data_IF_243068276634
#
_entry.id   IF_243068276634
#
_cell.length_a   1.000
_cell.length_b   1.000
_cell.length_c   1.000
_cell.angle_alpha   90.00
_cell.angle_beta   90.00
_cell.angle_gamma   90.00
#
_symmetry.space_group_name_H-M   'P 1'
#
loop_
_entity.id
_entity.type
_entity.pdbx_description
1 polymer ?
#
# COMPACT_ATOMS: atom_id res chain seq x y z
N UNK A 1 -124.15 -7.84 16.24
CA UNK A 1 -125.06 -7.06 15.50
C UNK A 1 -125.42 -7.76 14.30
N UNK A 2 -126.94 -8.16 13.70
CA UNK A 2 -127.17 -8.94 12.54
C UNK A 2 -126.56 -9.67 11.96
N UNK A 3 -127.11 -10.65 11.50
CA UNK A 3 -127.82 -11.08 10.51
C UNK A 3 -126.53 -11.92 9.48
N UNK A 4 -126.80 -12.79 9.00
CA UNK A 4 -128.18 -13.52 8.37
C UNK A 4 -128.84 -13.19 7.54
N UNK A 5 -129.03 -13.80 6.28
CA UNK A 5 -129.27 -15.21 6.00
C UNK A 5 -128.99 -15.47 4.25
N UNK A 6 -129.20 -16.66 4.07
CA UNK A 6 -129.71 -17.96 3.20
C UNK A 6 -130.46 -17.29 2.33
N UNK A 7 -130.19 -17.64 0.98
CA UNK A 7 -131.43 -18.53 -0.48
C UNK A 7 -132.27 -18.24 -0.87
N UNK A 8 -131.85 -18.77 -1.83
CA UNK A 8 -132.61 -19.22 -2.87
C UNK A 8 -133.66 -18.57 -3.58
N UNK A 9 -134.09 -18.73 -5.09
CA UNK A 9 -135.39 -19.20 -5.54
C UNK A 9 -134.86 -19.66 -7.27
N UNK A 10 -135.34 -20.54 -7.95
CA UNK A 10 -136.93 -20.45 -8.65
C UNK A 10 -137.16 -19.98 -9.30
N UNK A 11 -138.05 -20.42 -10.33
CA UNK A 11 -138.95 -21.84 -10.57
C UNK A 11 -139.28 -21.66 -12.15
N UNK A 12 -139.64 -22.84 -13.14
CA UNK A 12 -140.77 -23.09 -13.98
C UNK A 12 -140.43 -22.86 -15.48
N UNK A 13 -141.11 -23.48 -16.07
CA UNK A 13 -142.14 -24.26 -16.68
C UNK A 13 -142.31 -25.09 -18.05
N UNK A 14 -142.78 -26.39 -18.00
CA UNK A 14 -143.40 -26.75 -19.02
C UNK A 14 -143.19 -26.46 -20.66
N UNK A 15 -143.22 -27.30 -21.55
CA UNK A 15 -144.10 -28.77 -21.99
C UNK A 15 -144.09 -29.31 -22.77
N UNK A 16 -143.41 -30.96 -23.45
CA UNK A 16 -143.97 -31.97 -24.10
C UNK A 16 -142.88 -32.22 -25.60
N UNK A 17 -142.60 -33.61 -25.15
CA UNK A 17 -142.45 -34.63 -26.36
C UNK A 17 -141.25 -33.60 -27.87
N UNK A 18 -140.62 -35.16 -28.54
CA UNK A 18 -140.31 -36.36 -28.44
C UNK A 18 -139.20 -36.77 -28.59
N UNK A 19 -138.47 -38.11 -28.67
CA UNK A 19 -137.49 -38.75 -29.46
C UNK A 19 -136.29 -38.28 -29.32
N UNK A 20 -135.18 -39.00 -28.72
CA UNK A 20 -133.45 -40.24 -28.67
C UNK A 20 -133.16 -39.34 -30.00
N UNK A 21 -131.87 -39.21 -29.07
CA UNK A 21 -130.54 -39.78 -29.55
C UNK A 21 -129.65 -38.66 -29.35
N UNK A 22 -128.42 -39.09 -27.98
CA UNK A 22 -127.77 -37.76 -27.29
C UNK A 22 -126.01 -38.42 -27.87
N UNK A 23 -125.35 -37.13 -27.75
CA UNK A 23 -124.06 -36.53 -27.83
C UNK A 23 -123.36 -36.65 -26.59
N UNK A 24 -122.12 -37.31 -26.07
CA UNK A 24 -121.84 -38.28 -24.80
C UNK A 24 -120.31 -38.31 -25.39
N UNK A 25 -120.38 -38.31 -26.47
CA UNK A 25 -118.52 -38.67 -27.00
C UNK A 25 -117.66 -37.17 -27.63
N UNK A 26 -118.03 -36.76 -27.71
CA UNK A 26 -117.25 -35.33 -27.71
C UNK A 26 -116.22 -34.68 -26.81
N UNK A 27 -116.95 -34.74 -25.43
CA UNK A 27 -115.76 -34.09 -24.22
C UNK A 27 -114.92 -34.91 -23.95
N UNK A 28 -115.35 -36.26 -23.70
CA UNK A 28 -113.90 -37.43 -23.34
C UNK A 28 -113.12 -37.36 -24.32
N UNK A 29 -113.33 -37.33 -25.65
CA UNK A 29 -111.78 -37.58 -26.32
C UNK A 29 -111.14 -35.75 -26.03
N UNK A 30 -111.75 -34.84 -26.04
CA UNK A 30 -110.74 -34.24 -25.62
C UNK A 30 -109.99 -34.10 -24.16
N UNK A 31 -110.84 -34.71 -22.96
CA UNK A 31 -109.72 -34.43 -21.87
C UNK A 31 -108.78 -35.51 -21.87
N UNK A 32 -109.53 -36.95 -22.96
CA UNK A 32 -108.63 -37.98 -22.55
C UNK A 32 -107.49 -38.62 -23.53
N UNK A 33 -107.50 -37.76 -24.62
CA UNK A 33 -106.47 -37.64 -25.41
C UNK A 33 -105.50 -36.54 -26.30
N UNK A 34 -106.37 -35.28 -25.85
CA UNK A 34 -106.07 -34.32 -26.66
C UNK A 34 -105.22 -33.73 -26.10
N UNK A 35 -105.50 -33.27 -24.17
CA UNK A 35 -104.42 -32.78 -23.14
C UNK A 35 -102.91 -33.57 -23.13
N UNK A 36 -103.35 -34.95 -22.97
CA UNK A 36 -102.24 -35.76 -22.58
C UNK A 36 -101.00 -35.67 -23.94
N UNK A 37 -101.70 -35.65 -25.22
CA UNK A 37 -100.80 -35.56 -26.54
C UNK A 37 -100.14 -33.86 -26.59
N UNK A 38 -100.74 -33.19 -26.15
CA UNK A 38 -100.26 -31.86 -26.22
C UNK A 38 -99.37 -31.54 -24.75
N UNK A 39 -99.45 -32.15 -23.72
CA UNK A 39 -98.79 -31.92 -22.79
C UNK A 39 -97.10 -32.87 -23.47
N UNK A 40 -97.81 -33.76 -23.85
CA UNK A 40 -96.11 -34.62 -24.53
C UNK A 40 -95.50 -33.97 -25.27
N UNK A 41 -96.08 -33.33 -26.52
CA UNK A 41 -95.13 -32.22 -27.51
C UNK A 41 -94.73 -30.88 -26.66
N UNK A 42 -95.64 -30.61 -25.96
CA UNK A 42 -94.69 -29.40 -25.28
C UNK A 42 -93.57 -30.22 -23.78
N UNK A 43 -93.80 -31.21 -23.41
CA UNK A 43 -92.83 -31.44 -22.81
C UNK A 43 -91.72 -32.43 -23.76
N UNK A 44 -92.05 -32.76 -24.79
CA UNK A 44 -90.84 -32.88 -25.88
C UNK A 44 -90.45 -31.62 -26.74
N UNK A 45 -91.02 -30.68 -26.84
CA UNK A 45 -90.76 -29.25 -27.06
C UNK A 45 -89.29 -28.64 -26.12
N UNK A 46 -89.87 -28.63 -25.27
CA UNK A 46 -89.20 -27.67 -24.02
C UNK A 46 -88.05 -28.83 -23.73
N UNK A 47 -88.13 -30.04 -23.45
CA UNK A 47 -87.02 -30.67 -23.64
C UNK A 47 -85.73 -30.77 -24.75
N UNK A 48 -86.56 -30.55 -26.26
CA UNK A 48 -85.38 -30.14 -26.83
C UNK A 48 -84.68 -28.71 -26.98
N UNK A 49 -85.59 -27.85 -26.24
CA UNK A 49 -84.89 -26.52 -26.23
C UNK A 49 -84.01 -26.82 -25.47
N UNK A 50 -84.43 -26.83 -23.79
CA UNK A 50 -83.64 -27.22 -22.43
C UNK A 50 -82.21 -28.01 -23.25
N UNK A 51 -82.56 -28.93 -23.98
CA UNK A 51 -81.36 -30.11 -24.64
C UNK A 51 -80.58 -28.92 -25.45
N UNK A 52 -81.03 -28.34 -26.63
CA UNK A 52 -80.16 -27.30 -27.08
C UNK A 52 -79.50 -26.14 -26.42
N UNK A 53 -80.29 -25.55 -25.50
CA UNK A 53 -79.57 -24.86 -24.37
C UNK A 53 -78.79 -24.93 -23.72
N UNK A 54 -78.89 -26.30 -23.01
CA UNK A 54 -77.28 -27.32 -22.51
C UNK A 54 -76.14 -27.95 -23.66
N UNK A 55 -76.59 -27.97 -24.73
CA UNK A 55 -75.93 -28.13 -25.80
C UNK A 55 -74.96 -27.20 -26.12
N UNK A 56 -75.45 -25.79 -26.02
CA UNK A 56 -75.00 -24.48 -26.11
C UNK A 56 -74.42 -24.16 -25.31
N UNK A 57 -74.80 -24.06 -23.85
CA UNK A 57 -73.79 -23.88 -23.14
C UNK A 57 -72.60 -24.46 -22.60
N UNK A 58 -72.62 -25.97 -23.00
CA UNK A 58 -71.30 -27.00 -22.89
C UNK A 58 -70.60 -26.41 -23.74
N UNK A 59 -71.33 -25.87 -25.02
CA UNK A 59 -70.15 -25.52 -26.04
C UNK A 59 -69.31 -24.87 -26.05
N UNK A 60 -70.17 -23.30 -25.36
CA UNK A 60 -69.75 -21.97 -24.87
C UNK A 60 -69.02 -22.10 -23.27
N UNK A 61 -68.98 -23.39 -22.60
CA UNK A 61 -68.07 -23.68 -21.81
C UNK A 61 -66.79 -24.36 -22.08
N UNK A 62 -66.92 -25.48 -23.21
CA UNK A 62 -65.77 -25.66 -24.04
C UNK A 62 -64.86 -24.47 -24.56
N UNK A 63 -65.26 -23.96 -25.05
CA UNK A 63 -64.82 -22.65 -25.82
C UNK A 63 -63.93 -21.51 -25.06
N UNK A 64 -64.93 -21.35 -23.66
CA UNK A 64 -64.33 -20.76 -22.28
C UNK A 64 -62.85 -21.66 -21.75
N UNK A 65 -62.80 -22.83 -21.75
CA UNK A 65 -62.24 -23.78 -20.93
C UNK A 65 -60.67 -23.56 -22.06
N UNK A 66 -61.18 -23.47 -23.72
CA UNK A 66 -59.85 -23.75 -24.36
C UNK A 66 -59.44 -22.29 -24.20
N UNK A 67 -60.15 -21.31 -24.36
CA UNK A 67 -59.44 -19.80 -23.99
C UNK A 67 -58.50 -19.50 -22.76
N UNK A 68 -59.17 -20.23 -21.94
CA UNK A 68 -58.26 -19.80 -20.40
C UNK A 68 -56.98 -20.63 -20.10
N UNK A 69 -57.27 -21.82 -20.88
CA UNK A 69 -55.97 -23.21 -21.38
C UNK A 69 -55.31 -22.33 -22.07
N UNK A 70 -55.71 -21.57 -23.33
CA UNK A 70 -54.71 -21.07 -23.95
C UNK A 70 -53.51 -19.90 -22.97
N UNK A 71 -54.70 -18.79 -22.39
CA UNK A 71 -54.07 -17.88 -21.42
C UNK A 71 -52.99 -18.76 -20.63
N UNK A 72 -53.30 -19.47 -19.93
CA UNK A 72 -52.58 -20.33 -18.82
C UNK A 72 -51.46 -20.70 -19.38
N UNK A 73 -51.48 -21.16 -20.42
CA UNK A 73 -50.02 -21.64 -21.53
C UNK A 73 -49.27 -20.38 -21.59
N UNK A 74 -49.74 -19.10 -22.19
CA UNK A 74 -49.24 -18.10 -22.90
C UNK A 74 -48.58 -17.14 -21.25
N UNK A 75 -49.46 -17.80 -20.22
CA UNK A 75 -48.62 -17.00 -19.33
C UNK A 75 -47.76 -18.27 -18.46
N UNK A 76 -47.96 -19.24 -18.55
CA UNK A 76 -46.78 -20.40 -18.42
C UNK A 76 -45.40 -20.43 -19.50
N UNK A 77 -45.29 -19.73 -20.56
CA UNK A 77 -44.49 -19.64 -21.82
C UNK A 77 -43.63 -18.10 -20.93
N UNK A 78 -44.83 -17.29 -20.94
CA UNK A 78 -43.99 -16.14 -20.60
C UNK A 78 -42.91 -15.56 -18.99
N UNK A 79 -43.88 -16.84 -17.90
CA UNK A 79 -43.23 -16.89 -16.61
C UNK A 79 -41.55 -17.54 -16.88
N UNK A 80 -41.77 -18.48 -17.89
CA UNK A 80 -40.42 -19.38 -17.97
C UNK A 80 -39.64 -18.54 -18.65
N UNK A 81 -39.58 -17.34 -19.62
CA UNK A 81 -39.01 -16.46 -20.18
C UNK A 81 -38.82 -15.46 -19.77
N UNK A 82 -39.36 -14.91 -19.12
CA UNK A 82 -38.96 -13.77 -17.48
C UNK A 82 -38.23 -14.68 -17.02
N UNK A 83 -38.09 -16.02 -16.42
CA UNK A 83 -37.20 -16.88 -14.85
C UNK A 83 -35.77 -16.66 -16.13
N UNK A 84 -36.23 -17.50 -17.30
CA UNK A 84 -34.81 -17.21 -18.18
C UNK A 84 -33.83 -16.01 -18.00
N UNK A 85 -34.45 -15.24 -18.35
CA UNK A 85 -33.95 -13.43 -18.95
C UNK A 85 -33.10 -12.94 -17.53
N UNK A 86 -34.26 -12.97 -16.19
CA UNK A 86 -33.46 -13.35 -14.86
C UNK A 86 -32.02 -13.65 -14.56
N UNK A 87 -32.42 -15.20 -14.97
CA UNK A 87 -31.12 -16.25 -14.51
C UNK A 87 -30.04 -15.81 -15.60
N UNK A 88 -30.41 -15.44 -16.75
CA UNK A 88 -29.53 -14.74 -17.48
C UNK A 88 -28.65 -13.52 -17.27
N UNK A 89 -29.41 -12.38 -16.34
CA UNK A 89 -29.47 -11.36 -15.79
C UNK A 89 -28.39 -11.69 -14.37
N UNK A 90 -28.72 -12.68 -13.71
CA UNK A 90 -27.51 -13.04 -12.65
C UNK A 90 -26.69 -13.88 -12.87
N UNK A 91 -26.55 -14.54 -13.89
CA UNK A 91 -25.21 -15.08 -14.73
C UNK A 91 -24.37 -13.71 -15.13
N UNK A 92 -24.56 -12.97 -15.47
CA UNK A 92 -23.91 -11.68 -15.98
C UNK A 92 -23.20 -11.15 -15.02
N UNK A 93 -23.96 -10.53 -13.95
CA UNK A 93 -23.86 -9.90 -12.92
C UNK A 93 -23.08 -10.76 -12.16
N UNK A 94 -22.75 -11.94 -11.76
CA UNK A 94 -22.03 -12.83 -11.13
C UNK A 94 -20.58 -13.28 -12.02
N UNK A 95 -20.88 -13.01 -12.97
CA UNK A 95 -19.20 -13.21 -14.29
C UNK A 95 -18.66 -11.44 -13.96
N UNK A 96 -19.29 -10.65 -13.88
CA UNK A 96 -18.78 -8.84 -13.74
C UNK A 96 -18.46 -8.87 -12.53
N UNK A 97 -18.85 -9.50 -11.48
CA UNK A 97 -18.38 -9.33 -9.60
C UNK A 97 -17.28 -10.30 -9.64
N UNK A 98 -17.43 -11.24 -10.59
CA UNK A 98 -15.88 -12.25 -10.35
C UNK A 98 -14.85 -11.60 -10.92
N UNK A 99 -15.30 -10.92 -12.37
CA UNK A 99 -13.98 -10.04 -13.01
C UNK A 99 -13.33 -8.96 -12.06
N UNK A 100 -14.59 -8.29 -11.55
CA UNK A 100 -14.29 -7.48 -10.43
C UNK A 100 -13.31 -7.61 -9.64
N UNK A 101 -13.70 -8.91 -8.48
CA UNK A 101 -12.88 -9.56 -7.95
C UNK A 101 -11.39 -9.84 -7.76
N UNK A 102 -11.50 -10.50 -9.06
CA UNK A 102 -9.81 -11.25 -9.41
C UNK A 102 -9.12 -9.32 -10.12
N UNK A 103 -9.74 -8.83 -10.70
CA UNK A 103 -8.97 -7.55 -10.72
C UNK A 103 -8.39 -7.20 -9.33
N UNK A 104 -9.22 -6.73 -8.58
CA UNK A 104 -9.09 -6.11 -7.09
C UNK A 104 -8.02 -7.12 -6.62
N UNK A 105 -8.16 -8.58 -6.68
CA UNK A 105 -7.11 -9.20 -6.45
C UNK A 105 -5.90 -9.29 -6.75
N UNK A 106 -5.91 -8.96 -8.23
CA UNK A 106 -4.48 -8.78 -9.32
C UNK A 106 -3.66 -7.49 -8.65
N UNK A 107 -4.43 -6.51 -8.62
CA UNK A 107 -4.01 -5.03 -8.11
C UNK A 107 -3.27 -5.13 -6.57
N UNK A 108 -4.12 -5.74 -5.71
CA UNK A 108 -3.60 -6.08 -4.39
C UNK A 108 -2.31 -6.65 -4.51
N UNK A 109 -1.88 -7.93 -5.46
CA UNK A 109 -0.69 -8.55 -5.32
C UNK A 109 0.10 -7.94 -6.05
N UNK A 110 -0.10 -7.04 -6.81
CA UNK A 110 1.04 -6.09 -7.61
C UNK A 110 1.33 -4.97 -6.58
N UNK A 111 0.76 -4.52 -5.53
CA UNK A 111 0.65 -3.72 -4.65
C UNK A 111 1.84 -4.43 -3.31
N UNK A 112 1.37 -5.57 -3.30
CA UNK A 112 2.34 -6.63 -1.88
C UNK A 112 3.58 -6.45 -2.29
N UNK A 113 3.65 -6.97 -3.92
CA UNK A 113 5.01 -7.19 -4.56
C UNK A 113 5.55 -5.62 -4.59
N UNK A 114 5.27 -4.74 -5.14
CA UNK A 114 5.47 -3.47 -5.13
C UNK A 114 6.29 -3.08 -3.23
N UNK A 115 5.65 -3.51 -2.56
CA UNK A 115 5.47 -2.84 -1.30
C UNK A 115 7.25 -3.54 -0.44
N UNK A 116 6.58 -5.17 -0.75
CA UNK A 116 7.92 -6.23 -0.34
C UNK A 116 9.17 -6.09 -1.38
N UNK A 117 9.38 -5.22 -2.50
CA UNK A 117 10.40 -5.24 -2.92
C UNK A 117 11.09 -4.23 -2.38
N UNK A 118 10.31 -2.70 -2.25
CA UNK A 118 10.65 -1.16 -1.24
C UNK A 118 11.48 -1.87 0.33
N UNK A 119 10.66 -3.33 0.92
CA UNK A 119 10.98 -3.44 1.84
C UNK A 119 12.80 -4.41 1.97
N UNK A 120 12.73 -5.02 0.61
CA UNK A 120 13.86 -5.54 0.65
C UNK A 120 15.17 -4.55 -0.16
N UNK A 121 14.78 -3.42 -0.74
CA UNK A 121 15.78 -1.87 -1.06
C UNK A 121 16.01 -1.99 0.41
N UNK A 122 15.25 -1.11 0.73
CA UNK A 122 15.34 -0.37 2.38
C UNK A 122 16.33 -1.41 3.00
N UNK A 123 16.20 -2.35 3.38
CA UNK A 123 16.77 -3.32 4.19
C UNK A 123 18.31 -3.69 3.85
N UNK A 124 18.01 -3.68 2.58
CA UNK A 124 19.83 -4.06 1.72
C UNK A 124 20.57 -2.27 2.51
N UNK A 125 20.12 -1.42 1.98
CA UNK A 125 20.69 -0.14 2.73
C UNK A 125 20.43 0.49 4.14
N UNK A 126 20.11 -0.52 5.15
CA UNK A 126 19.85 -0.59 5.84
C UNK A 126 21.63 -0.79 6.61
N UNK A 127 21.45 -2.32 5.64
CA UNK A 127 22.83 -3.39 5.94
C UNK A 127 23.99 -2.41 5.31
N UNK A 128 24.18 -2.04 4.36
CA UNK A 128 25.34 -1.14 3.64
C UNK A 128 25.47 0.20 4.73
N UNK A 129 24.61 0.83 5.38
CA UNK A 129 24.95 2.00 6.47
C UNK A 129 25.46 1.42 7.69
N UNK A 130 24.98 -0.14 8.02
CA UNK A 130 25.31 -0.63 9.21
C UNK A 130 27.03 -1.40 9.05
N UNK A 131 27.59 -1.61 8.05
CA UNK A 131 28.64 -2.24 7.47
C UNK A 131 29.81 -0.60 7.68
N UNK A 132 28.84 0.17 6.74
CA UNK A 132 30.16 1.50 6.87
C UNK A 132 30.11 2.17 8.12
N UNK A 133 29.34 1.95 9.06
CA UNK A 133 28.89 2.58 10.64
C UNK A 133 30.02 1.81 11.52
N UNK A 134 30.13 0.40 11.10
CA UNK A 134 30.94 -0.61 11.94
C UNK A 134 32.39 -0.29 11.52
N UNK A 135 33.07 0.14 9.87
CA UNK A 135 33.91 0.14 9.76
C UNK A 135 34.72 1.72 10.56
N UNK A 136 33.57 2.97 10.53
CA UNK A 136 34.12 3.89 10.76
C UNK A 136 34.34 3.55 12.34
N UNK A 137 33.85 2.63 13.28
CA UNK A 137 34.09 2.29 14.51
C UNK A 137 35.12 1.67 15.09
N UNK A 138 35.23 0.91 14.16
CA UNK A 138 36.52 0.25 14.26
C UNK A 138 37.85 0.65 14.38
N UNK A 139 38.26 1.81 13.05
CA UNK A 139 38.86 2.49 12.83
C UNK A 139 39.04 3.91 14.19
N UNK A 140 37.85 4.31 14.71
CA UNK A 140 37.59 5.17 15.98
C UNK A 140 37.98 4.25 17.18
N UNK A 141 38.09 3.23 17.53
CA UNK A 141 38.49 2.18 18.87
C UNK A 141 40.00 1.94 18.20
N UNK A 142 40.54 1.95 17.00
CA UNK A 142 42.41 1.75 17.16
C UNK A 142 42.59 3.44 17.38
N UNK A 143 42.13 3.97 17.16
CA UNK A 143 43.17 5.62 17.26
C UNK A 143 42.86 5.70 18.62
N UNK A 144 41.76 5.41 19.49
CA UNK A 144 41.45 5.38 20.97
C UNK A 144 42.25 4.27 21.82
N UNK A 145 42.64 3.19 21.11
CA UNK A 145 43.98 2.20 21.93
C UNK A 145 45.35 2.71 21.44
N UNK A 146 45.31 3.45 20.41
CA UNK A 146 46.57 3.99 20.57
C UNK A 146 46.69 5.65 21.34
N UNK A 147 45.92 6.02 21.83
CA UNK A 147 45.69 7.09 22.41
C UNK A 147 46.41 7.20 23.91
N UNK A 148 45.81 5.78 24.26
CA UNK A 148 45.70 4.95 25.89
C UNK A 148 47.27 4.66 25.67
N UNK A 149 48.13 3.87 24.28
CA UNK A 149 48.84 3.25 25.14
C UNK A 149 50.00 4.52 24.94
N UNK A 150 49.88 5.88 24.08
CA UNK A 150 50.65 6.93 24.05
C UNK A 150 50.47 7.42 25.60
N UNK A 151 49.16 7.32 25.89
CA UNK A 151 49.07 8.01 27.43
C UNK A 151 49.83 7.54 28.64
N UNK A 152 49.86 6.30 28.45
CA UNK A 152 50.67 5.18 29.33
C UNK A 152 52.01 5.53 29.65
N UNK A 153 52.46 5.53 27.83
CA UNK A 153 54.04 6.14 28.02
C UNK A 153 54.65 7.19 28.71
N UNK A 154 53.54 8.41 28.21
CA UNK A 154 53.40 9.97 29.12
C UNK A 154 53.65 9.45 30.26
N UNK A 155 52.70 9.21 30.94
CA UNK A 155 52.26 8.87 32.47
C UNK A 155 54.43 8.37 32.83
N UNK A 156 54.56 6.79 32.28
CA UNK A 156 55.63 6.60 32.92
C UNK A 156 56.53 7.37 32.68
N UNK A 157 57.14 8.33 31.89
CA UNK A 157 58.16 9.17 31.35
C UNK A 157 57.58 10.52 31.70
N UNK A 158 57.30 11.35 32.81
CA UNK A 158 57.40 12.18 33.04
C UNK A 158 56.60 13.38 32.00
N UNK A 159 55.75 12.74 31.13
CA UNK A 159 54.99 13.27 30.21
C UNK A 159 56.04 13.68 29.07
N UNK A 160 57.11 13.11 28.58
CA UNK A 160 58.13 13.03 27.61
C UNK A 160 58.23 11.87 26.50
N UNK A 161 57.61 11.81 25.61
CA UNK A 161 58.09 10.70 24.97
C UNK A 161 59.38 10.41 24.27
N UNK A 162 60.31 11.38 24.43
CA UNK A 162 61.77 11.73 23.57
C UNK A 162 62.71 11.61 24.84
N UNK A 163 62.53 12.11 26.12
CA UNK A 163 63.02 12.11 27.10
C UNK A 163 63.89 10.59 27.62
N UNK A 164 63.60 9.47 26.64
CA UNK A 164 64.12 8.50 26.90
C UNK A 164 64.01 7.65 25.21
N UNK A 165 65.41 7.01 24.57
CA UNK A 165 65.44 6.68 23.05
C UNK A 165 64.34 5.51 23.12
N UNK A 166 64.46 4.30 24.14
CA UNK A 166 63.46 3.36 23.92
C UNK A 166 62.39 3.49 23.64
N UNK A 167 61.81 4.86 24.74
CA UNK A 167 60.55 5.26 24.55
C UNK A 167 60.42 5.99 23.03
N UNK A 168 61.03 7.15 22.49
CA UNK A 168 60.94 7.74 21.77
C UNK A 168 60.71 6.69 20.11
N UNK A 169 61.57 5.80 20.23
CA UNK A 169 61.36 4.83 18.84
C UNK A 169 60.03 4.12 19.27
N UNK A 170 59.65 2.94 20.45
CA UNK A 170 58.22 2.66 20.27
C UNK A 170 57.24 3.51 19.86
N UNK A 171 57.52 4.78 20.42
CA UNK A 171 56.81 5.98 20.48
C UNK A 171 56.09 6.24 18.92
N UNK A 172 57.43 6.47 17.89
CA UNK A 172 57.39 6.54 16.86
C UNK A 172 56.98 5.61 15.72
N UNK A 173 57.39 4.39 16.36
CA UNK A 173 57.04 2.80 15.81
C UNK A 173 55.42 2.75 15.61
N UNK A 174 55.04 3.03 17.19
CA UNK A 174 53.42 2.82 16.96
C UNK A 174 52.84 4.68 16.30
N UNK A 175 53.21 5.42 16.23
CA UNK A 175 52.51 6.28 15.29
C UNK A 175 52.60 6.26 13.73
N UNK A 176 54.08 5.35 13.17
CA UNK A 176 54.36 5.24 12.24
C UNK A 176 53.27 4.32 11.26
N UNK A 177 52.68 3.59 12.34
CA UNK A 177 51.85 2.40 12.07
C UNK A 177 50.67 2.16 12.03
N UNK A 178 50.05 3.19 12.42
CA UNK A 178 48.74 3.74 12.77
C UNK A 178 48.03 4.54 11.63
N UNK A 179 49.24 5.68 11.54
CA UNK A 179 48.80 6.66 10.08
C UNK A 179 48.52 6.16 9.15
N UNK A 180 48.91 4.75 8.37
CA UNK A 180 48.36 4.93 7.19
C UNK A 180 46.63 3.63 7.02
N UNK A 181 46.48 3.51 8.60
CA UNK A 181 45.27 2.52 8.80
C UNK A 181 44.35 3.31 8.94
N UNK A 182 44.30 4.49 10.07
CA UNK A 182 43.26 4.77 10.66
C UNK A 182 42.62 6.21 9.53
N UNK A 183 42.84 6.47 8.71
CA UNK A 183 42.62 7.58 7.52
C UNK A 183 43.00 8.85 7.88
N UNK A 184 42.23 9.91 7.08
CA UNK A 184 42.67 11.12 7.34
C UNK A 184 42.36 12.04 8.24
N UNK A 185 40.88 11.83 8.77
CA UNK A 185 40.36 12.65 9.89
C UNK A 185 40.94 12.07 11.13
N UNK A 186 41.14 10.84 11.24
CA UNK A 186 41.69 10.15 12.36
C UNK A 186 43.26 10.72 12.53
N UNK A 187 43.69 10.43 11.41
CA UNK A 187 45.48 11.11 11.61
C UNK A 187 45.13 12.60 12.14
N UNK A 188 44.39 13.50 11.78
CA UNK A 188 44.45 15.06 12.29
C UNK A 188 44.04 14.98 13.72
N UNK A 189 43.26 14.20 14.29
CA UNK A 189 43.20 14.13 15.73
C UNK A 189 44.32 13.50 16.45
N UNK A 190 45.09 12.27 15.91
CA UNK A 190 46.21 12.37 16.33
C UNK A 190 47.38 12.74 16.85
N UNK A 191 47.34 13.80 15.71
CA UNK A 191 48.40 14.72 15.39
C UNK A 191 47.78 15.96 16.56
N UNK A 192 46.90 16.10 16.49
CA UNK A 192 45.94 16.97 17.97
C UNK A 192 46.40 16.29 19.07
N UNK A 193 46.30 15.63 19.15
CA UNK A 193 46.45 14.96 20.72
C UNK A 193 48.28 14.72 20.69
N UNK A 194 48.78 14.51 19.88
CA UNK A 194 50.13 14.62 20.52
C UNK A 194 50.84 16.04 20.51
N UNK A 195 50.48 16.89 19.32
CA UNK A 195 50.71 18.60 19.62
C UNK A 195 49.99 19.28 21.54
N UNK A 196 48.86 18.73 21.80
CA UNK A 196 48.49 19.64 22.80
C UNK A 196 49.31 18.11 24.13
N UNK A 197 49.50 17.05 23.66
CA UNK A 197 50.40 16.55 24.80
C UNK A 197 51.82 16.84 24.58
N UNK A 198 52.34 18.43 23.79
CA UNK A 198 53.70 19.11 24.20
C UNK A 198 54.69 17.74 23.17
N UNK A 199 54.34 16.88 22.51
CA UNK A 199 55.09 15.96 21.97
C UNK A 199 55.93 16.43 20.67
N UNK A 200 54.84 17.45 19.70
CA UNK A 200 55.18 18.04 18.88
C UNK A 200 56.03 19.25 18.64
N UNK A 201 56.27 20.15 19.70
CA UNK A 201 56.23 21.49 19.83
C UNK A 201 58.03 21.63 19.53
N UNK A 202 58.43 22.36 18.38
CA UNK A 202 59.65 22.44 17.83
C UNK A 202 60.62 22.51 18.74
N UNK A 203 60.78 23.49 19.78
CA UNK A 203 61.57 23.54 21.25
C UNK A 203 61.22 22.69 21.88
N UNK A 204 60.77 21.42 21.92
CA UNK A 204 60.43 20.77 22.81
C UNK A 204 61.19 19.42 22.55
N UNK A 205 61.93 19.16 21.99
CA UNK A 205 62.93 17.83 21.23
C UNK A 205 61.65 16.92 20.91
N UNK A 206 60.75 17.15 20.15
CA UNK A 206 59.65 16.65 19.26
C UNK A 206 59.71 15.52 18.92
N UNK A 207 58.79 14.78 19.16
CA UNK A 207 58.99 13.20 18.36
C UNK A 207 58.95 13.17 17.07
N UNK A 208 60.02 12.33 16.29
CA UNK A 208 60.23 12.13 14.97
C UNK A 208 59.44 11.48 14.27
N UNK A 209 58.64 11.99 13.51
CA UNK A 209 57.87 11.55 12.60
C UNK A 209 58.37 11.79 11.25
N UNK A 210 59.69 12.08 10.71
CA UNK A 210 60.43 11.94 9.26
C UNK A 210 59.58 10.66 8.62
N UNK A 211 59.05 10.75 7.86
CA UNK A 211 58.43 9.99 6.57
C UNK A 211 56.92 9.49 6.98
N UNK A 212 56.65 10.00 7.91
CA UNK A 212 55.06 10.01 7.65
C UNK A 212 53.98 10.48 7.10
N UNK A 213 53.05 9.79 6.52
CA UNK A 213 52.23 10.31 5.33
C UNK A 213 51.38 10.75 6.06
N UNK A 214 50.89 12.39 5.85
CA UNK A 214 49.68 13.17 6.17
C UNK A 214 49.52 13.52 4.82
N UNK A 215 49.26 13.12 3.75
CA UNK A 215 48.80 12.65 2.47
C UNK A 215 47.38 13.75 2.36
N UNK A 216 46.68 14.81 1.72
CA UNK A 216 45.03 14.64 1.89
C UNK A 216 44.61 15.39 3.35
N UNK A 217 45.47 15.58 4.31
CA UNK A 217 45.18 15.76 5.78
C UNK A 217 44.26 17.25 5.88
N UNK A 218 43.08 17.15 6.29
CA UNK A 218 42.58 18.65 6.24
C UNK A 218 42.83 19.04 8.34
N UNK A 219 43.85 19.55 7.93
CA UNK A 219 43.97 20.14 9.30
C UNK A 219 43.80 21.57 9.56
N UNK A 220 42.29 22.67 8.67
CA UNK A 220 42.20 23.72 8.77
C UNK A 220 41.09 24.40 10.11
N UNK A 221 40.95 22.85 10.95
CA UNK A 221 40.09 23.11 12.15
C UNK A 221 41.20 23.46 13.30
N UNK A 222 42.41 23.17 13.03
CA UNK A 222 43.29 23.51 14.44
C UNK A 222 44.38 24.21 14.14
N UNK A 223 45.15 24.77 15.22
CA UNK A 223 46.16 26.05 14.98
C UNK A 223 47.35 25.34 15.37
N UNK A 224 48.58 24.99 15.21
CA UNK A 224 49.54 24.68 15.82
C UNK A 224 50.94 25.44 15.66
N UNK A 225 50.92 26.26 16.31
CA UNK A 225 52.17 27.36 16.36
C UNK A 225 53.20 26.51 16.83
N UNK A 226 54.57 26.45 16.50
CA UNK A 226 55.55 25.83 16.41
C UNK A 226 55.72 24.44 16.61
N UNK A 227 54.74 23.71 15.59
CA UNK A 227 54.88 22.84 15.90
C UNK A 227 55.73 22.10 14.85
N UNK A 228 56.26 20.81 15.06
CA UNK A 228 56.78 20.05 13.89
C UNK A 228 56.64 18.51 13.07
N UNK A 229 56.87 19.41 11.98
CA UNK A 229 56.38 18.15 10.98
C UNK A 229 57.69 17.99 10.18
N UNK A 230 58.72 18.26 10.60
CA UNK A 230 59.95 17.52 9.73
C UNK A 230 59.75 16.36 9.22
N UNK A 231 60.42 16.17 7.75
CA UNK A 231 60.50 15.45 6.87
C UNK A 231 58.96 14.18 6.69
N UNK A 232 57.76 15.35 6.67
CA UNK A 232 56.82 14.36 7.20
C UNK A 232 56.21 14.75 5.03
N UNK A 233 55.38 14.12 5.11
CA UNK A 233 54.44 14.06 3.69
C UNK A 233 53.32 14.54 3.50
N UNK A 234 53.06 15.94 3.62
CA UNK A 234 52.08 16.74 3.74
C UNK A 234 51.18 17.29 1.97
N UNK A 235 51.67 16.37 1.21
CA UNK A 235 51.14 17.11 0.12
C UNK A 235 49.53 16.61 -0.02
N UNK A 236 48.84 17.88 -0.89
CA UNK A 236 47.75 18.62 -0.35
C UNK A 236 46.83 17.86 0.83
N UNK A 237 47.58 18.48 2.00
CA UNK A 237 47.44 18.77 3.43
C UNK A 237 46.63 20.19 2.79
N UNK A 238 46.13 20.93 4.52
CA UNK A 238 45.34 21.96 4.42
C UNK A 238 45.45 22.03 5.38
N UNK A 239 46.07 23.68 5.82
CA UNK A 239 46.17 24.49 7.23
C UNK A 239 45.28 25.67 6.77
N UNK A 240 44.54 25.59 5.78
CA UNK A 240 43.91 26.93 5.64
C UNK A 240 43.58 28.02 6.99
N UNK A 241 43.70 29.46 7.07
CA UNK A 241 43.30 30.41 7.92
C UNK A 241 43.36 29.42 8.88
N UNK A 242 44.67 28.98 9.29
CA UNK A 242 45.31 28.87 10.89
C UNK A 242 46.28 29.33 11.08
N UNK A 243 46.82 29.19 12.47
CA UNK A 243 47.56 29.81 12.92
C UNK A 243 49.16 29.00 13.17
N UNK A 244 50.13 28.54 12.49
CA UNK A 244 50.81 27.58 11.36
C UNK A 244 52.76 28.48 12.39
N UNK A 245 52.24 29.73 13.03
CA UNK A 245 53.36 30.56 13.61
C UNK A 245 54.35 29.98 13.90
N UNK A 246 55.93 29.95 13.50
CA UNK A 246 57.09 28.98 13.88
C UNK A 246 56.89 27.45 13.84
N UNK A 247 56.47 27.09 13.21
CA UNK A 247 56.12 25.89 12.34
C UNK A 247 57.27 25.54 12.05
N UNK A 248 57.70 23.91 11.91
CA UNK A 248 58.68 23.59 11.46
C UNK A 248 58.47 22.51 10.31
N UNK A 249 58.92 22.85 9.15
CA UNK A 249 58.61 22.15 8.01
C UNK A 249 59.71 21.65 7.37
N UNK A 250 61.16 21.16 7.93
CA UNK A 250 62.16 21.30 7.06
C UNK A 250 62.03 20.09 6.23
N UNK A 251 62.56 19.70 5.27
CA UNK A 251 62.46 18.55 4.46
C UNK A 251 61.04 17.56 4.61
N UNK A 252 59.99 18.68 4.67
CA UNK A 252 58.57 18.32 4.21
C UNK A 252 58.24 18.32 2.73
N UNK A 253 57.47 17.39 2.22
CA UNK A 253 56.75 17.35 0.94
C UNK A 253 55.29 18.10 1.22
N UNK A 254 55.68 19.27 0.64
CA UNK A 254 54.18 20.68 1.28
C UNK A 254 53.85 20.86 -0.07
N UNK A 255 53.89 19.73 -1.25
CA UNK A 255 53.50 19.77 -2.25
C UNK A 255 52.04 19.82 -2.71
N UNK A 256 51.50 21.02 -3.48
CA UNK A 256 49.70 21.38 -3.44
C UNK A 256 49.17 21.31 -1.80
N UNK A 257 49.77 21.87 -0.73
CA UNK A 257 49.63 21.95 0.46
C UNK A 257 48.63 23.49 0.23
N UNK A 258 47.56 23.56 0.81
CA UNK A 258 46.66 24.52 1.08
C UNK A 258 46.88 25.57 2.52
N UNK A 259 47.91 26.37 2.45
CA UNK A 259 48.19 27.74 3.18
C UNK A 259 47.39 29.27 3.35
N UNK A 260 46.09 28.88 2.56
CA UNK A 260 45.36 29.96 2.36
C UNK A 260 44.89 30.78 3.82
N UNK A 261 45.27 31.84 3.79
CA UNK A 261 44.76 32.56 4.77
C UNK A 261 45.52 32.30 6.03
N UNK A 262 46.73 31.10 5.56
CA UNK A 262 47.32 31.10 7.59
C UNK A 262 48.54 31.39 7.51
N UNK A 263 48.35 32.20 8.65
CA UNK A 263 49.62 32.43 9.66
C UNK A 263 51.16 32.17 9.87
N UNK A 264 51.76 31.85 9.26
CA UNK A 264 53.48 31.47 8.85
C UNK A 264 54.70 32.29 9.40
N UNK A 265 54.29 32.87 10.74
CA UNK A 265 55.42 33.94 11.03
C UNK A 265 56.32 33.07 11.68
N UNK A 266 57.72 33.66 11.01
CA UNK A 266 58.74 32.49 11.56
C UNK A 266 59.02 30.79 11.38
N UNK A 267 57.79 30.64 10.17
CA UNK A 267 57.99 29.19 9.65
C UNK A 267 59.12 28.60 9.20
N UNK A 268 59.54 27.82 9.56
CA UNK A 268 60.41 26.70 8.63
C UNK A 268 59.98 26.23 7.29
N UNK A 269 60.44 26.66 6.34
CA UNK A 269 60.58 25.83 5.16
C UNK A 269 61.87 25.44 4.41
N UNK A 270 62.63 25.41 4.98
CA UNK A 270 64.29 24.96 4.42
C UNK A 270 63.77 23.43 3.87
N UNK A 271 64.39 23.13 2.69
CA UNK A 271 64.38 22.07 1.95
C UNK A 271 63.62 21.31 1.67
N UNK A 272 62.12 22.33 1.50
CA UNK A 272 60.66 21.25 0.95
C UNK A 272 60.27 21.83 -0.58
N UNK A 273 59.52 20.86 -0.67
CA UNK A 273 58.81 21.30 -2.09
C UNK A 273 57.59 21.59 -1.63
N UNK A 274 57.58 22.74 -2.44
CA UNK A 274 56.35 23.96 -1.91
C UNK A 274 55.50 23.82 -3.81
N UNK A 275 56.06 23.01 -4.39
CA UNK A 275 55.31 23.00 -5.98
C UNK A 275 53.51 23.16 -5.68
N UNK A 276 52.96 23.85 -6.18
CA UNK A 276 51.70 24.13 -6.30
C UNK A 276 51.06 24.36 -4.98
N UNK A 277 51.91 24.90 -4.10
CA UNK A 277 51.47 24.96 -2.72
C UNK A 277 50.35 26.29 -3.06
N UNK A 278 49.51 26.61 -2.33
CA UNK A 278 48.25 27.81 -2.03
C UNK A 278 48.83 28.58 -1.02
N UNK A 279 49.18 29.70 -1.17
CA UNK A 279 49.44 30.81 -0.20
C UNK A 279 48.66 31.97 -0.24
N UNK A 280 47.62 32.04 -0.63
CA UNK A 280 46.22 32.75 -1.13
C UNK A 280 46.06 33.45 0.30
N UNK A 281 46.13 35.28 0.51
CA UNK A 281 46.20 35.84 2.18
C UNK A 281 46.92 35.35 2.96
N UNK A 282 47.52 34.54 3.27
CA UNK A 282 48.70 33.55 4.06
C UNK A 282 49.81 35.06 4.87
N UNK A 283 49.86 35.09 5.68
CA UNK A 283 50.60 36.22 6.46
C UNK A 283 52.56 35.55 6.44
N UNK A 284 53.41 36.26 6.29
CA UNK A 284 54.54 35.74 6.47
C UNK A 284 55.79 37.33 6.87
N UNK A 285 56.14 36.92 8.11
CA UNK A 285 56.94 37.74 8.89
C UNK A 285 57.88 36.98 9.27
N UNK A 286 58.84 37.62 9.13
CA UNK A 286 60.35 37.00 9.19
C UNK A 286 60.91 37.81 10.67
#
# INVERSE_FOLDING_TARGET
MEQGSMNKSQHRSRFRRCCVLTSKHSLKIISSCFLPLVLAIFTVAITLVQKKDADLQRLEDRKSAREQRQQDLNISIMTREQDRDIAQQQRENDEKKREQDLRIANDKRKADDVNAEKQRIMLREIEEMRYKQEQHRYFDELLVSYMNDIGILLEKNNGSLTSNPVVAALSRAKTLQIVPIIGHIRVARLICFLYDAGQLIRYRNPLDLSGANFRNVDFSLWSFPQISLVGTNLHNASFAGKDMSEADFHNANLTGIDFRGTRLIKANFRSTDLTAANFSGATCIN
#
